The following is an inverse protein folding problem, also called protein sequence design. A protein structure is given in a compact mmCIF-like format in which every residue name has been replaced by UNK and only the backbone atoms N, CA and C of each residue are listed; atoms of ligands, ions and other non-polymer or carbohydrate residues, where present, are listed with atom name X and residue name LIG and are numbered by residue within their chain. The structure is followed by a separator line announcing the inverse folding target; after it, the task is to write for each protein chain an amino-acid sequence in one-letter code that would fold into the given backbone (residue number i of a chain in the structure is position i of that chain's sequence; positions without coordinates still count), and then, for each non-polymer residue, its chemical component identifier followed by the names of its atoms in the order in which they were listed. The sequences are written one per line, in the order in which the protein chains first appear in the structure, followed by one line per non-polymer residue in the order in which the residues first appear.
data_IF_076317638698
#
_entry.id   IF_076317638698
#
_cell.length_a   1.000
_cell.length_b   1.000
_cell.length_c   1.000
_cell.angle_alpha   90.00
_cell.angle_beta   90.00
_cell.angle_gamma   90.00
#
_symmetry.space_group_name_H-M   'P 1'
#
loop_
_entity.id
_entity.type
_entity.pdbx_description
1 polymer ?
#
# COMPACT_ATOMS: atom_id res chain seq x y z
N UNK A 1 17.56 -38.66 16.33
CA UNK A 1 16.66 -38.02 17.30
C UNK A 1 17.16 -36.26 16.67
N UNK A 2 16.17 -36.07 15.80
CA UNK A 2 16.59 -34.45 15.30
C UNK A 2 15.85 -33.68 16.29
N UNK A 3 16.36 -32.80 16.89
CA UNK A 3 15.41 -31.34 17.24
C UNK A 3 14.68 -30.35 15.99
N UNK A 4 13.71 -30.86 15.88
CA UNK A 4 12.89 -30.60 15.00
C UNK A 4 12.93 -28.78 15.31
N UNK A 5 13.98 -28.09 14.70
CA UNK A 5 14.19 -26.49 14.98
C UNK A 5 12.63 -26.26 13.92
N UNK A 6 11.54 -25.97 15.09
CA UNK A 6 10.43 -24.88 14.57
C UNK A 6 11.32 -24.30 13.52
N UNK A 7 11.30 -23.46 12.19
CA UNK A 7 11.32 -22.90 11.43
C UNK A 7 10.80 -21.32 12.48
N UNK A 8 9.72 -21.57 12.63
CA UNK A 8 9.46 -20.37 14.17
C UNK A 8 10.09 -20.02 14.97
N UNK A 9 10.70 -20.50 15.45
CA UNK A 9 11.87 -19.61 16.76
C UNK A 9 12.92 -19.40 15.71
N UNK A 10 13.57 -20.17 14.75
CA UNK A 10 14.66 -19.60 13.69
C UNK A 10 14.39 -18.06 13.62
N UNK A 11 13.23 -18.19 13.46
CA UNK A 11 12.42 -16.36 12.97
C UNK A 11 12.57 -15.83 13.95
N UNK A 12 12.42 -16.36 14.76
CA UNK A 12 12.25 -15.36 16.12
C UNK A 12 13.49 -14.78 15.88
N UNK A 13 14.98 -15.98 16.82
CA UNK A 13 15.88 -15.50 16.58
C UNK A 13 16.92 -14.72 15.38
N UNK A 14 16.34 -15.34 14.12
CA UNK A 14 16.89 -13.41 13.30
C UNK A 14 16.38 -12.78 13.42
N UNK A 15 14.53 -12.15 13.68
CA UNK A 15 14.37 -11.30 14.28
C UNK A 15 14.74 -10.07 15.56
N UNK A 16 15.28 -11.21 16.31
CA UNK A 16 16.22 -10.51 17.60
C UNK A 16 17.32 -10.26 17.34
N UNK A 17 18.30 -11.22 16.26
CA UNK A 17 19.72 -10.50 16.10
C UNK A 17 19.52 -9.34 15.47
N UNK A 18 18.54 -9.33 14.17
CA UNK A 18 18.09 -8.33 13.07
C UNK A 18 17.60 -6.88 14.07
N UNK A 19 16.41 -6.77 14.60
CA UNK A 19 15.69 -5.46 15.26
C UNK A 19 16.61 -5.58 16.64
N UNK A 20 17.22 -4.99 17.18
CA UNK A 20 17.81 -5.20 18.86
C UNK A 20 16.57 -4.76 19.63
N UNK A 21 15.97 -3.78 18.86
CA UNK A 21 14.29 -3.26 19.57
C UNK A 21 13.87 -4.69 20.55
N UNK A 22 13.81 -5.66 19.46
CA UNK A 22 13.08 -7.05 20.16
C UNK A 22 13.86 -7.62 21.16
N UNK A 23 14.86 -7.14 21.68
CA UNK A 23 15.62 -7.40 22.66
C UNK A 23 15.18 -7.12 24.45
N UNK A 24 14.20 -5.44 23.87
CA UNK A 24 13.32 -5.02 24.98
C UNK A 24 12.16 -6.26 25.27
N UNK A 25 11.76 -6.79 26.57
CA UNK A 25 10.53 -8.00 26.81
C UNK A 25 9.26 -7.09 26.55
N UNK A 26 9.35 -5.93 26.99
CA UNK A 26 8.14 -5.08 26.44
C UNK A 26 7.33 -5.07 24.81
N UNK A 27 8.52 -4.32 23.97
CA UNK A 27 8.82 -4.62 22.59
C UNK A 27 7.92 -6.35 21.77
N UNK A 28 9.25 -7.30 22.25
CA UNK A 28 9.16 -8.76 22.28
C UNK A 28 7.30 -8.91 22.50
N UNK A 29 6.77 -8.86 23.48
CA UNK A 29 5.41 -9.15 23.86
C UNK A 29 4.10 -8.66 22.35
N UNK A 30 4.38 -7.57 22.31
CA UNK A 30 3.75 -6.84 21.02
C UNK A 30 3.97 -7.37 19.94
N UNK A 31 5.19 -7.49 19.63
CA UNK A 31 5.58 -8.49 18.57
C UNK A 31 4.92 -9.72 18.48
N UNK A 32 5.12 -10.62 19.67
CA UNK A 32 4.54 -12.23 19.72
C UNK A 32 2.93 -11.76 19.48
N UNK A 33 2.01 -10.65 20.49
CA UNK A 33 0.41 -10.97 20.50
C UNK A 33 0.22 -10.30 19.20
N UNK A 34 1.01 -9.52 18.43
CA UNK A 34 0.94 -9.28 16.63
C UNK A 34 0.47 -10.66 15.84
N UNK A 35 1.45 -11.53 16.10
CA UNK A 35 1.63 -13.12 15.13
C UNK A 35 0.61 -13.64 15.88
N UNK A 36 0.55 -14.23 17.20
CA UNK A 36 -0.96 -15.01 17.77
C UNK A 36 -2.26 -14.52 17.40
N UNK A 37 -2.27 -13.06 16.93
CA UNK A 37 -3.86 -12.61 16.58
C UNK A 37 -4.28 -13.06 15.74
N UNK A 38 -3.75 -13.95 14.59
CA UNK A 38 -3.81 -14.05 13.24
C UNK A 38 -3.48 -13.38 12.11
N UNK A 39 -3.02 -11.82 12.61
CA UNK A 39 -2.39 -10.85 11.56
C UNK A 39 -1.51 -11.89 10.71
N UNK A 40 -1.16 -11.69 9.24
CA UNK A 40 -0.44 -11.62 8.06
C UNK A 40 1.26 -11.82 8.76
N UNK A 41 1.77 -12.21 9.00
CA UNK A 41 3.28 -11.76 8.86
C UNK A 41 3.84 -10.81 7.76
N UNK A 42 3.44 -10.94 6.77
CA UNK A 42 3.85 -10.35 5.65
C UNK A 42 4.08 -8.76 6.26
N UNK A 43 2.79 -8.20 6.59
CA UNK A 43 2.85 -7.13 7.42
C UNK A 43 3.17 -6.50 8.65
N UNK A 44 4.49 -7.35 9.25
CA UNK A 44 5.27 -6.83 9.99
C UNK A 44 6.59 -5.81 9.69
N UNK A 45 6.34 -5.71 8.48
CA UNK A 45 7.22 -4.21 8.26
C UNK A 45 6.45 -3.42 8.74
N UNK A 46 5.26 -2.63 8.29
CA UNK A 46 4.42 -1.93 8.50
C UNK A 46 4.01 -1.45 10.07
N UNK A 47 3.45 -2.88 10.85
CA UNK A 47 3.15 -2.75 12.32
C UNK A 47 4.98 -2.16 12.90
N UNK A 48 5.88 -3.42 12.05
CA UNK A 48 7.24 -2.26 13.31
C UNK A 48 7.81 -1.19 13.44
N UNK A 49 7.24 -0.58 11.93
CA UNK A 49 7.74 0.77 11.35
C UNK A 49 7.80 1.79 12.33
N UNK A 50 6.64 2.21 13.12
CA UNK A 50 6.09 2.92 14.18
C UNK A 50 6.97 2.58 15.12
N UNK A 51 7.19 1.27 15.45
CA UNK A 51 8.28 0.99 17.38
C UNK A 51 9.79 1.29 16.91
N UNK A 52 9.81 0.89 15.52
CA UNK A 52 11.86 0.86 15.37
C UNK A 52 12.08 2.42 15.04
N UNK A 53 11.34 3.37 14.37
CA UNK A 53 11.49 5.31 14.02
C UNK A 53 11.17 5.72 15.33
N UNK A 54 10.33 5.69 16.67
CA UNK A 54 10.86 5.83 17.15
C UNK A 54 11.84 6.70 18.15
N UNK A 55 12.96 5.60 17.90
CA UNK A 55 14.18 5.93 18.61
C UNK A 55 15.47 6.58 18.14
N UNK A 56 15.54 6.45 16.95
CA UNK A 56 16.49 6.74 16.25
C UNK A 56 16.29 7.44 14.91
N UNK A 57 16.70 8.88 14.90
CA UNK A 57 16.10 10.04 13.44
C UNK A 57 17.53 9.52 12.89
N UNK A 58 18.99 8.61 13.23
CA UNK A 58 19.94 8.37 12.12
C UNK A 58 19.12 6.89 11.05
N UNK A 59 17.78 6.99 11.51
CA UNK A 59 17.42 5.17 11.07
C UNK A 59 18.01 3.96 11.52
N UNK A 60 17.01 3.26 11.75
CA UNK A 60 17.70 1.54 12.23
C UNK A 60 18.10 1.10 11.41
N UNK A 61 19.17 0.13 11.52
CA UNK A 61 20.54 -0.63 10.85
C UNK A 61 19.44 -1.79 10.79
N UNK A 62 18.96 -2.70 11.34
CA UNK A 62 17.97 -3.58 11.53
C UNK A 62 17.13 -3.76 10.42
N UNK A 63 16.26 -2.09 10.36
CA UNK A 63 15.30 -1.74 9.65
C UNK A 63 16.01 -2.25 8.12
N UNK A 64 17.49 -1.54 7.75
CA UNK A 64 18.26 -0.95 6.60
C UNK A 64 18.42 -2.86 5.64
N UNK A 65 18.44 -3.66 6.83
CA UNK A 65 19.35 -4.88 6.49
C UNK A 65 18.06 -6.06 6.08
N UNK A 66 16.92 -5.78 6.44
CA UNK A 66 15.52 -6.54 6.16
C UNK A 66 15.35 -5.93 4.94
N UNK A 67 15.14 -4.39 4.73
CA UNK A 67 14.80 -4.14 3.62
C UNK A 67 15.60 -3.95 2.23
N UNK A 68 16.98 -4.25 2.67
CA UNK A 68 17.88 -4.59 1.73
C UNK A 68 17.49 -5.60 0.10
N UNK A 69 17.63 -5.55 -1.37
CA UNK A 69 16.94 -6.46 -1.56
C UNK A 69 15.98 -6.45 -2.02
N UNK A 70 14.88 -5.42 -2.06
CA UNK A 70 13.52 -4.64 -2.26
C UNK A 70 12.06 -5.58 -1.35
N UNK A 71 13.65 -5.72 0.08
CA UNK A 71 11.98 -6.07 1.08
C UNK A 71 12.62 -7.71 1.25
N UNK A 72 13.77 -8.18 0.86
CA UNK A 72 13.83 -9.87 0.87
C UNK A 72 13.60 -10.47 1.92
N UNK A 73 14.75 -9.67 3.39
CA UNK A 73 14.71 -10.07 4.64
C UNK A 73 13.31 -10.51 5.35
N UNK A 74 12.49 -8.94 4.95
CA UNK A 74 10.90 -9.19 5.61
C UNK A 74 10.15 -10.44 4.99
N UNK A 75 10.79 -10.47 3.65
CA UNK A 75 9.85 -11.29 2.96
C UNK A 75 10.03 -12.93 4.06
N UNK A 76 11.46 -13.41 3.83
CA UNK A 76 12.35 -14.44 4.73
C UNK A 76 11.75 -14.80 5.90
N UNK A 77 11.57 -13.00 6.84
CA UNK A 77 11.42 -13.17 7.86
C UNK A 77 9.63 -13.73 8.21
N UNK A 78 8.59 -13.37 7.45
CA UNK A 78 7.47 -13.55 7.27
C UNK A 78 7.28 -15.00 7.00
N UNK A 79 7.59 -15.43 6.16
CA UNK A 79 7.90 -17.28 5.65
C UNK A 79 8.02 -18.05 7.15
N UNK A 80 9.04 -17.54 7.73
CA UNK A 80 9.72 -18.24 9.12
C UNK A 80 8.57 -17.95 9.98
N UNK A 81 7.69 -16.92 10.20
CA UNK A 81 6.96 -16.99 11.37
C UNK A 81 5.44 -17.06 10.75
N UNK A 82 5.36 -17.54 9.88
CA UNK A 82 4.01 -18.28 9.46
C UNK A 82 3.15 -19.24 10.54
N UNK A 83 1.80 -18.37 11.16
CA UNK A 83 1.34 -19.32 12.34
C UNK A 83 0.53 -20.32 11.46
N UNK A 84 0.19 -20.85 10.40
CA UNK A 84 0.13 -22.15 10.05
C UNK A 84 1.20 -23.33 9.59
N UNK A 85 1.86 -24.30 9.76
CA UNK A 85 2.81 -24.76 9.93
C UNK A 85 2.63 -25.27 8.03
N UNK A 86 1.89 -25.35 7.52
CA UNK A 86 1.42 -25.46 5.61
C UNK A 86 2.06 -24.42 4.71
N UNK A 87 2.06 -23.22 5.65
CA UNK A 87 2.58 -22.07 4.74
C UNK A 87 4.19 -21.18 5.39
N UNK A 88 4.31 -22.61 6.35
CA UNK A 88 6.03 -22.17 6.50
C UNK A 88 7.00 -22.70 5.77
N UNK A 89 7.63 -21.92 5.56
CA UNK A 89 9.03 -22.44 4.42
C UNK A 89 9.93 -23.29 5.42
N UNK A 90 10.56 -24.38 4.54
CA UNK A 90 10.88 -25.57 5.03
C UNK A 90 12.74 -24.84 4.74
N UNK A 91 13.18 -25.50 5.60
CA UNK A 91 15.10 -25.50 5.90
C UNK A 91 15.55 -24.90 4.43
N UNK A 92 15.28 -25.95 3.84
CA UNK A 92 15.85 -25.80 2.39
C UNK A 92 15.46 -24.92 1.50
N UNK A 93 14.48 -24.47 1.38
CA UNK A 93 13.80 -23.14 0.30
C UNK A 93 14.04 -21.80 1.00
N UNK A 94 14.38 -22.20 2.63
CA UNK A 94 14.88 -20.49 3.37
C UNK A 94 16.04 -20.23 2.92
N UNK A 95 17.59 -21.56 3.23
CA UNK A 95 18.26 -21.36 2.78
C UNK A 95 19.01 -21.13 1.00
N UNK A 96 17.39 -21.36 0.33
CA UNK A 96 17.56 -20.75 -1.41
C UNK A 96 16.86 -19.75 -0.97
N UNK A 97 16.76 -18.90 -0.33
CA UNK A 97 15.89 -17.41 -0.15
C UNK A 97 17.13 -16.37 -0.98
N UNK A 98 16.71 -15.33 -1.95
CA UNK A 98 17.33 -14.33 -2.37
C UNK A 98 18.00 -13.29 -1.22
N UNK A 99 17.36 -13.58 -0.23
CA UNK A 99 17.94 -12.86 1.30
C UNK A 99 19.19 -13.36 1.48
N UNK A 100 19.41 -15.08 2.08
CA UNK A 100 20.51 -15.51 2.44
C UNK A 100 21.72 -15.82 1.33
N UNK A 101 21.22 -16.01 0.37
CA UNK A 101 21.62 -16.06 -1.28
C UNK A 101 22.39 -15.12 -1.62
N UNK A 102 23.59 -14.64 -1.52
CA UNK A 102 24.23 -13.29 -2.00
C UNK A 102 23.86 -13.47 -3.33
N UNK A 103 24.55 -12.22 -4.29
CA UNK A 103 24.21 -11.81 -5.59
C UNK A 103 24.83 -13.13 -6.57
N UNK A 104 25.86 -14.07 -5.86
CA UNK A 104 26.75 -14.56 -6.67
C UNK A 104 25.76 -16.12 -7.14
N UNK A 105 24.54 -16.51 -6.35
CA UNK A 105 23.84 -17.80 -6.39
C UNK A 105 22.30 -16.98 -7.55
N UNK A 106 22.45 -17.58 -8.17
CA UNK A 106 21.33 -17.06 -9.38
C UNK A 106 20.26 -18.51 -8.77
N UNK A 107 19.32 -18.30 -8.19
CA UNK A 107 18.17 -18.85 -7.76
C UNK A 107 16.92 -18.30 -9.14
N UNK A 108 16.21 -19.58 -9.63
CA UNK A 108 15.30 -18.74 -10.43
C UNK A 108 14.32 -18.16 -9.59
N UNK A 109 14.38 -16.15 -9.39
CA UNK A 109 13.23 -16.03 -8.65
C UNK A 109 11.69 -16.39 -8.88
N UNK A 110 10.57 -16.87 -7.87
CA UNK A 110 9.43 -16.93 -7.62
C UNK A 110 8.91 -16.05 -8.42
N UNK A 111 7.64 -15.93 -8.70
CA UNK A 111 6.63 -15.10 -9.44
C UNK A 111 6.53 -14.07 -8.24
N UNK A 112 6.00 -14.88 -7.10
CA UNK A 112 5.53 -14.06 -5.76
C UNK A 112 6.96 -13.51 -5.33
N UNK A 113 7.89 -13.56 -5.36
CA UNK A 113 8.92 -13.15 -5.06
C UNK A 113 9.39 -11.68 -5.58
N UNK A 114 9.12 -11.89 -6.87
CA UNK A 114 8.96 -10.42 -7.81
C UNK A 114 7.98 -9.51 -7.71
N UNK A 115 6.37 -10.07 -7.24
CA UNK A 115 5.43 -8.94 -6.95
C UNK A 115 6.12 -8.47 -5.62
N UNK A 116 6.45 -9.49 -5.05
CA UNK A 116 6.66 -8.83 -3.43
C UNK A 116 7.83 -7.67 -3.59
N UNK A 117 8.84 -7.93 -4.60
CA UNK A 117 10.04 -6.73 -4.52
C UNK A 117 9.69 -6.06 -5.30
N UNK A 118 8.46 -5.62 -6.70
CA UNK A 118 8.20 -4.42 -7.00
C UNK A 118 7.20 -3.95 -5.72
N UNK A 119 6.37 -4.57 -5.06
CA UNK A 119 5.38 -4.03 -4.16
C UNK A 119 6.40 -3.17 -2.87
N UNK A 120 7.28 -3.93 -2.28
CA UNK A 120 8.12 -3.70 -1.57
C UNK A 120 9.21 -2.08 -1.92
N UNK A 121 9.67 -1.98 -3.08
CA UNK A 121 9.93 -1.09 -3.90
C UNK A 121 9.14 0.00 -3.89
N UNK A 122 8.37 -0.02 -4.52
CA UNK A 122 6.79 0.64 -4.54
C UNK A 122 6.96 2.08 -3.33
N UNK A 123 6.68 0.91 -2.07
CA UNK A 123 6.15 1.44 -0.94
C UNK A 123 7.41 2.28 0.00
N UNK A 124 9.05 1.80 -0.61
CA UNK A 124 9.88 2.66 -0.27
C UNK A 124 10.13 3.82 -1.28
N UNK A 125 10.19 3.79 -2.12
CA UNK A 125 9.93 4.98 -2.98
C UNK A 125 9.04 5.70 -2.53
N UNK A 126 7.54 5.59 -2.14
CA UNK A 126 6.97 6.57 -1.61
C UNK A 126 7.31 7.30 -0.11
N UNK A 127 7.92 6.26 0.61
CA UNK A 127 8.25 6.51 2.12
C UNK A 127 9.63 7.87 1.52
N UNK A 128 10.35 7.25 0.60
CA UNK A 128 11.57 7.84 0.03
C UNK A 128 10.66 9.64 -0.76
N UNK A 129 10.60 10.58 -0.10
CA UNK A 129 9.93 11.68 -0.77
C UNK A 129 9.47 11.74 -2.62
N UNK A 130 8.65 11.87 -2.67
CA UNK A 130 8.90 11.85 -4.42
C UNK A 130 8.79 13.48 -5.04
N UNK A 131 10.41 13.58 -5.34
CA UNK A 131 10.21 14.98 -6.25
C UNK A 131 10.52 15.18 -7.60
N UNK A 132 10.87 14.09 -7.95
CA UNK A 132 11.61 13.71 -9.14
C UNK A 132 11.07 13.28 -10.01
N UNK A 133 10.44 14.02 -11.66
CA UNK A 133 9.87 13.32 -12.32
C UNK A 133 10.05 12.05 -12.84
N UNK A 134 11.74 11.49 -12.57
CA UNK A 134 12.22 10.21 -12.58
C UNK A 134 11.63 9.24 -11.88
N UNK A 135 11.21 9.05 -10.34
CA UNK A 135 10.50 8.73 -9.67
C UNK A 135 8.97 8.52 -9.54
N UNK A 136 8.50 9.39 -9.69
CA UNK A 136 7.02 9.62 -10.34
C UNK A 136 7.17 8.21 -11.63
N UNK A 137 7.90 8.37 -12.91
CA UNK A 137 7.57 7.60 -13.80
C UNK A 137 8.57 6.53 -13.43
N UNK A 138 8.71 6.26 -12.52
CA UNK A 138 9.33 4.40 -11.72
C UNK A 138 8.58 4.25 -11.40
N UNK A 139 7.71 4.62 -10.19
CA UNK A 139 6.52 4.19 -9.62
C UNK A 139 5.33 3.85 -10.75
N UNK A 140 4.61 4.66 -11.21
CA UNK A 140 4.18 4.61 -12.22
C UNK A 140 4.34 2.97 -12.97
N UNK A 141 5.46 2.53 -13.95
CA UNK A 141 6.07 1.71 -14.06
C UNK A 141 5.56 0.37 -13.27
N UNK A 142 6.14 0.33 -12.10
CA UNK A 142 5.99 -0.45 -11.31
C UNK A 142 4.32 -0.99 -10.89
N UNK A 143 3.76 0.25 -10.77
CA UNK A 143 2.10 0.01 -10.84
C UNK A 143 1.62 -0.78 -11.45
N UNK A 144 2.07 -0.30 -13.20
CA UNK A 144 1.40 -1.28 -14.48
C UNK A 144 2.18 -2.90 -14.23
N UNK A 145 3.49 -2.90 -13.85
CA UNK A 145 3.71 -4.54 -13.55
C UNK A 145 3.18 -5.12 -12.51
N UNK A 146 2.72 -4.50 -11.72
CA UNK A 146 2.26 -5.37 -10.26
C UNK A 146 0.82 -5.64 -11.02
N UNK A 147 -0.10 -4.61 -11.72
CA UNK A 147 -1.08 -4.70 -12.44
C UNK A 147 -1.15 -6.04 -13.56
N UNK A 148 -0.28 -6.20 -13.67
CA UNK A 148 0.04 -7.29 -15.00
C UNK A 148 0.36 -8.54 -14.39
N UNK A 149 0.89 -8.58 -13.24
CA UNK A 149 1.58 -9.59 -12.13
C UNK A 149 0.22 -10.14 -11.89
N UNK A 150 -0.88 -9.35 -11.35
CA UNK A 150 -2.10 -9.88 -10.51
C UNK A 150 -2.02 -11.17 -10.31
N UNK A 151 -2.01 -11.73 -8.76
CA UNK A 151 -2.24 -13.10 -8.47
C UNK A 151 -4.01 -13.14 -8.56
N UNK A 152 -5.22 -12.21 -8.40
CA UNK A 152 -6.03 -12.94 -8.16
C UNK A 152 -7.00 -11.53 -8.89
N UNK A 153 -7.25 -12.02 -10.10
CA UNK A 153 -8.10 -10.91 -11.10
C UNK A 153 -9.15 -11.39 -10.88
N UNK A 154 -9.89 -12.63 -10.33
CA UNK A 154 -11.14 -13.01 -10.12
C UNK A 154 -12.14 -12.21 -8.82
N UNK A 155 -12.93 -11.66 -9.20
CA UNK A 155 -13.67 -11.39 -7.63
C UNK A 155 -14.14 -12.09 -6.86
N UNK A 156 -14.05 -13.88 -6.94
CA UNK A 156 -14.28 -14.30 -5.34
C UNK A 156 -13.15 -14.28 -4.86
N UNK A 157 -11.74 -14.30 -5.27
CA UNK A 157 -10.94 -14.47 -4.32
C UNK A 157 -10.77 -13.00 -3.25
N UNK A 158 -11.74 -12.15 -3.95
CA UNK A 158 -11.34 -10.53 -3.09
C UNK A 158 -12.04 -10.78 -2.08
N UNK A 159 -13.34 -11.51 -2.17
CA UNK A 159 -14.61 -11.82 -0.73
C UNK A 159 -13.51 -11.87 0.53
N UNK A 160 -12.50 -12.61 0.22
CA UNK A 160 -11.90 -12.50 2.09
C UNK A 160 -10.81 -11.88 2.43
N UNK A 161 -9.90 -11.19 1.17
CA UNK A 161 -8.82 -10.90 1.20
C UNK A 161 -8.80 -9.16 1.18
N UNK A 162 -9.77 -8.75 0.65
CA UNK A 162 -10.81 -7.06 0.96
C UNK A 162 -10.57 -6.48 2.04
N UNK A 163 -11.23 -7.14 2.93
CA UNK A 163 -11.71 -6.65 4.22
C UNK A 163 -10.38 -6.08 4.58
N UNK A 164 -10.49 -5.00 5.40
CA UNK A 164 -9.36 -4.35 6.72
C UNK A 164 -9.55 -3.09 6.79
N UNK A 165 -8.15 -2.29 7.19
CA UNK A 165 -8.14 -1.18 7.31
C UNK A 165 -6.84 -1.08 6.59
N UNK A 166 -6.87 0.00 5.57
CA UNK A 166 -5.92 0.51 4.32
C UNK A 166 -5.57 1.89 4.72
N UNK A 167 -4.22 1.97 4.86
CA UNK A 167 -4.11 3.31 4.78
C UNK A 167 -2.98 4.16 3.35
N UNK A 168 -3.46 4.87 2.72
CA UNK A 168 -2.98 5.74 1.31
C UNK A 168 -1.71 6.06 1.88
N UNK A 169 -1.05 5.25 1.14
CA UNK A 169 0.55 5.98 0.84
C UNK A 169 0.96 7.15 -0.38
N UNK A 170 0.69 6.81 -1.30
CA UNK A 170 0.72 7.44 -2.77
C UNK A 170 -0.57 7.62 -3.88
N UNK A 171 -1.09 8.75 -4.42
CA UNK A 171 -1.32 8.98 -5.45
C UNK A 171 -0.53 9.58 -6.73
N UNK A 172 -1.19 8.68 -8.19
CA UNK A 172 -0.18 9.29 -9.32
C UNK A 172 -0.95 10.31 -10.03
N UNK A 173 -1.78 10.56 -9.13
CA UNK A 173 -2.12 12.40 -9.84
C UNK A 173 -1.83 13.16 -9.12
N UNK A 174 -2.18 13.24 -8.12
CA UNK A 174 -1.70 14.14 -6.98
C UNK A 174 -1.02 13.94 -5.64
N UNK A 175 0.08 14.62 -5.48
CA UNK A 175 0.77 14.76 -4.00
C UNK A 175 0.08 14.83 -2.80
N UNK A 176 0.19 14.32 -2.16
CA UNK A 176 -0.65 14.71 -0.54
C UNK A 176 0.29 15.97 0.47
N UNK A 177 -0.05 16.95 0.73
CA UNK A 177 0.95 17.11 1.52
C UNK A 177 1.80 18.18 1.74
N UNK A 178 1.99 18.66 0.57
CA UNK A 178 2.78 19.40 -0.06
C UNK A 178 2.22 21.07 -0.97
N UNK A 179 1.73 21.85 -0.46
CA UNK A 179 1.18 23.33 -1.48
C UNK A 179 2.17 24.42 -0.42
N UNK A 180 2.67 25.39 -1.81
CA UNK A 180 3.55 26.54 -1.51
C UNK A 180 3.04 27.56 -0.83
N UNK A 181 1.36 27.30 -1.05
CA UNK A 181 0.16 28.54 -0.88
C UNK A 181 0.30 28.43 0.13
N UNK A 182 -0.44 29.71 1.31
CA UNK A 182 -0.51 30.36 2.08
C UNK A 182 -1.40 30.65 2.64
N UNK A 183 -2.72 29.29 3.02
CA UNK A 183 -4.23 29.65 3.45
C UNK A 183 -4.11 30.16 4.58
N UNK A 184 -5.65 30.50 5.07
CA UNK A 184 -6.18 31.51 6.23
C UNK A 184 -5.68 29.91 7.63
N UNK A 185 -6.50 29.19 6.96
CA UNK A 185 -6.66 27.55 7.40
C UNK A 185 -5.10 26.99 6.73
N UNK A 186 -4.13 26.65 7.86
CA UNK A 186 -3.23 24.96 7.71
C UNK A 186 -3.99 24.15 7.93
N UNK A 187 -3.90 23.27 7.09
CA UNK A 187 -4.33 21.65 7.28
C UNK A 187 -3.26 20.81 7.32
N UNK A 188 -3.18 20.49 8.30
CA UNK A 188 -2.06 19.04 8.36
C UNK A 188 -2.99 18.08 8.16
N UNK A 189 -3.01 17.25 7.28
CA UNK A 189 -3.17 15.64 7.03
C UNK A 189 -2.62 14.94 7.89
N UNK A 190 -3.32 14.12 8.66
CA UNK A 190 -2.49 12.73 9.44
C UNK A 190 -2.78 11.55 8.94
N UNK A 191 -3.48 10.64 9.50
CA UNK A 191 -3.62 9.25 8.88
C UNK A 191 -5.06 9.83 7.54
N UNK A 192 -5.08 9.07 6.32
CA UNK A 192 -5.94 8.76 5.39
C UNK A 192 -5.88 7.12 5.54
N UNK A 193 -7.11 6.77 6.00
CA UNK A 193 -7.58 5.25 6.21
C UNK A 193 -8.85 4.93 5.25
N UNK A 194 -8.78 3.95 4.89
CA UNK A 194 -10.02 3.16 4.15
C UNK A 194 -10.19 1.99 4.61
N UNK A 195 -11.01 1.83 5.53
CA UNK A 195 -11.76 0.97 5.84
C UNK A 195 -12.97 0.11 5.15
N UNK A 196 -12.82 -1.35 4.82
CA UNK A 196 -13.79 -1.77 3.99
C UNK A 196 -14.03 -2.84 5.08
N UNK A 197 -15.74 -2.85 5.19
CA UNK A 197 -16.33 -3.78 5.94
C UNK A 197 -16.75 -4.81 5.36
N UNK A 198 -17.40 -6.00 5.19
CA UNK A 198 -18.14 -6.89 4.83
C UNK A 198 -19.88 -6.60 5.42
N UNK A 199 -21.02 -6.37 4.67
CA UNK A 199 -22.05 -6.28 4.89
C UNK A 199 -22.68 -7.43 5.03
N UNK A 200 -22.66 -8.53 4.70
CA UNK A 200 -22.76 -10.04 4.91
C UNK A 200 -21.96 -11.03 4.31
N UNK A 201 -21.58 -12.68 4.63
CA UNK A 201 -20.66 -13.57 4.19
C UNK A 201 -21.59 -13.98 2.87
N UNK A 202 -22.74 -13.52 2.06
CA UNK A 202 -23.07 -14.21 0.99
C UNK A 202 -23.14 -13.31 -0.20
N UNK A 203 -22.77 -12.04 0.16
CA UNK A 203 -23.22 -11.22 -0.83
C UNK A 203 -22.01 -10.24 -1.12
N UNK A 204 -21.63 -10.05 -2.23
CA UNK A 204 -20.28 -9.12 -2.64
C UNK A 204 -20.96 -7.73 -2.46
N UNK A 205 -21.14 -7.80 -1.82
CA UNK A 205 -21.48 -6.25 -0.78
C UNK A 205 -20.47 -5.45 -0.13
N UNK A 206 -19.63 -4.43 -0.18
CA UNK A 206 -18.93 -3.98 1.08
C UNK A 206 -19.31 -2.71 1.66
N UNK A 207 -18.67 -1.80 2.40
CA UNK A 207 -19.10 -0.24 2.92
C UNK A 207 -17.69 -0.25 2.86
N UNK A 208 -17.21 0.47 2.27
CA UNK A 208 -15.88 1.57 2.25
C UNK A 208 -16.49 2.65 3.13
N UNK A 209 -15.40 2.91 4.12
CA UNK A 209 -15.24 3.87 5.08
C UNK A 209 -14.29 4.25 4.90
N UNK A 210 -14.12 6.27 3.94
CA UNK A 210 -12.74 6.56 4.34
C UNK A 210 -12.73 7.51 5.35
N UNK A 211 -11.79 7.01 6.39
CA UNK A 211 -11.53 8.36 7.26
C UNK A 211 -10.40 9.21 7.37
N UNK A 212 -10.53 10.19 7.07
CA UNK A 212 -9.33 11.05 7.13
C UNK A 212 -9.46 12.01 8.06
N UNK A 213 -8.22 11.69 9.33
CA UNK A 213 -7.72 12.61 9.93
C UNK A 213 -6.77 14.07 9.72
N UNK A 214 -7.45 15.12 10.38
CA UNK A 214 -5.73 16.37 10.11
C UNK A 214 -6.52 16.87 11.10
N UNK A 215 -5.15 18.18 11.23
CA UNK A 215 -4.97 19.31 12.30
C UNK A 215 -4.69 20.64 11.32
N UNK A 216 -6.21 21.57 11.83
CA UNK A 216 -6.09 22.62 11.41
C UNK A 216 -5.44 23.70 12.30
N UNK A 217 -4.34 24.54 11.46
CA UNK A 217 -3.02 24.61 12.25
C UNK A 217 -3.63 26.53 12.24
N UNK A 218 -3.94 27.26 13.22
CA UNK A 218 -4.10 28.83 13.06
C UNK A 218 -2.94 29.44 13.59
N UNK A 219 -2.17 30.12 12.50
CA UNK A 219 -1.07 30.99 13.05
C UNK A 219 -0.22 31.25 11.62
N UNK A 220 0.76 31.83 12.03
CA UNK A 220 1.99 32.13 11.27
C UNK A 220 3.34 31.23 10.93
N UNK A 221 3.03 30.91 12.83
CA UNK A 221 4.55 30.33 13.38
C UNK A 221 4.76 27.99 13.10
N UNK A 222 3.57 27.83 11.83
CA UNK A 222 3.19 26.56 11.69
C UNK A 222 4.19 25.75 11.75
N UNK A 223 5.70 26.11 10.76
CA UNK A 223 6.82 25.39 10.42
C UNK A 223 7.06 25.41 12.18
N UNK A 224 7.30 25.79 12.99
CA UNK A 224 7.74 25.56 14.16
C UNK A 224 7.04 24.71 15.51
N UNK A 225 5.15 25.42 15.02
CA UNK A 225 4.54 25.18 15.74
C UNK A 225 3.40 23.91 15.37
N UNK A 226 3.60 22.53 15.28
CA UNK A 226 2.29 21.57 14.44
C UNK A 226 1.12 21.66 15.75
N UNK A 227 0.87 21.54 16.69
CA UNK A 227 -0.10 21.88 17.25
C UNK A 227 -1.31 22.83 16.78
N UNK A 228 -2.37 22.06 16.66
CA UNK A 228 -4.09 22.55 15.73
C UNK A 228 -5.12 21.85 16.22
N UNK A 229 -5.99 22.03 16.21
CA UNK A 229 -7.09 21.94 16.72
C UNK A 229 -7.25 20.45 15.76
N UNK A 230 -7.95 19.24 16.42
CA UNK A 230 -8.02 18.02 15.93
C UNK A 230 -9.47 18.11 14.85
N UNK A 231 -9.88 17.47 13.72
CA UNK A 231 -10.31 17.39 13.13
C UNK A 231 -10.99 15.73 12.26
N UNK A 232 -12.15 15.36 12.20
CA UNK A 232 -11.96 14.20 11.35
C UNK A 232 -13.42 14.29 10.58
N UNK A 233 -12.80 13.64 9.13
CA UNK A 233 -13.93 13.63 7.91
C UNK A 233 -13.94 12.05 7.81
N UNK A 234 -15.38 11.39 7.90
CA UNK A 234 -15.16 10.20 7.66
C UNK A 234 -16.47 10.42 6.16
N UNK A 235 -16.53 9.39 5.05
CA UNK A 235 -17.25 9.40 3.69
C UNK A 235 -17.50 7.65 3.67
N UNK A 236 -18.50 7.58 4.29
CA UNK A 236 -19.22 6.06 3.65
C UNK A 236 -19.95 5.81 2.87
N UNK A 237 -19.58 4.97 2.01
CA UNK A 237 -20.44 4.29 0.61
C UNK A 237 -20.27 2.94 0.43
N UNK A 238 -21.73 2.26 0.01
CA UNK A 238 -21.30 1.03 0.18
C UNK A 238 -21.27 0.53 -1.49
N UNK A 239 -20.40 -0.26 -1.71
CA UNK A 239 -19.87 -1.02 -3.06
C UNK A 239 -20.57 -2.41 -3.48
N UNK A 240 -20.67 -2.53 -4.84
CA UNK A 240 -20.79 -4.10 -5.21
C UNK A 240 -19.55 -4.21 -6.22
N UNK A 241 -19.02 -5.50 -5.66
CA UNK A 241 -18.11 -6.39 -6.54
C UNK A 241 -18.68 -7.03 -7.91
N UNK A 242 -18.38 -6.71 -9.03
CA UNK A 242 -18.60 -7.36 -10.15
C UNK A 242 -17.05 -7.65 -10.84
N UNK A 243 -17.17 -8.42 -11.69
CA UNK A 243 -15.85 -9.20 -12.71
C UNK A 243 -16.49 -7.61 -13.80
N UNK A 244 -15.20 -7.05 -13.98
CA UNK A 244 -14.95 -6.44 -15.10
C UNK A 244 -13.57 -6.51 -15.86
N UNK A 245 -12.94 -5.85 -16.67
CA UNK A 245 -12.07 -6.42 -18.10
C UNK A 245 -11.43 -4.51 -18.04
N UNK A 246 -10.10 -4.74 -17.89
CA UNK A 246 -9.44 -3.47 -17.95
C UNK A 246 -8.75 -3.44 -19.62
N UNK A 247 -9.16 -2.41 -20.62
CA UNK A 247 -9.05 -2.26 -21.77
C UNK A 247 -7.26 -1.78 -21.52
N UNK A 248 -6.68 -2.54 -22.56
CA UNK A 248 -5.24 -1.65 -22.45
C UNK A 248 -5.30 -0.72 -24.11
N UNK A 249 -5.52 0.32 -24.87
CA UNK A 249 -5.83 0.66 -25.89
C UNK A 249 -4.58 0.56 -26.54
N UNK A 250 -4.67 -0.52 -27.75
CA UNK A 250 -3.87 -0.80 -28.88
C UNK A 250 -3.59 1.08 -29.13
N UNK A 251 -2.94 1.40 -29.67
CA UNK A 251 -2.30 2.73 -30.65
C UNK A 251 -2.36 2.15 -31.69
N UNK A 252 -3.10 2.51 -32.87
CA UNK A 252 -3.09 2.32 -34.29
C UNK A 252 -1.87 3.52 -34.67
N UNK A 253 -1.27 2.50 -35.13
CA UNK A 253 0.28 3.10 -35.70
C UNK A 253 0.37 4.29 -36.57
N UNK A 254 -0.86 4.73 -37.10
CA UNK A 254 -0.93 5.90 -37.82
C UNK A 254 -1.54 7.14 -37.21
N UNK A 255 -1.81 7.34 -36.65
CA UNK A 255 -2.24 8.92 -35.96
C UNK A 255 -0.87 9.26 -35.00
N UNK A 256 -0.76 11.12 -35.63
CA UNK A 256 0.34 11.64 -35.08
C UNK A 256 0.39 11.84 -33.87
N UNK A 257 1.73 12.15 -33.20
CA UNK A 257 1.61 12.40 -31.93
C UNK A 257 0.63 13.58 -31.13
N UNK A 258 -0.61 13.46 -30.36
CA UNK A 258 -1.08 13.82 -29.29
C UNK A 258 -0.68 13.69 -28.14
N UNK A 259 -0.88 14.88 -27.70
CA UNK A 259 -0.12 15.13 -25.96
C UNK A 259 -0.45 14.32 -24.86
N UNK A 260 -1.65 13.10 -25.17
CA UNK A 260 -1.62 12.20 -24.17
C UNK A 260 -1.24 10.71 -24.21
N UNK A 261 -0.04 10.29 -25.42
CA UNK A 261 0.24 9.09 -25.56
C UNK A 261 1.29 8.76 -24.74
N UNK A 262 1.57 9.42 -23.84
CA UNK A 262 2.68 9.13 -22.63
C UNK A 262 3.25 7.56 -22.02
N UNK A 263 1.97 6.68 -21.74
CA UNK A 263 2.06 5.83 -20.92
C UNK A 263 1.72 4.49 -21.40
N UNK A 264 1.94 4.11 -22.78
CA UNK A 264 1.52 2.59 -23.44
C UNK A 264 3.17 2.46 -23.81
N UNK A 265 4.18 3.32 -24.27
CA UNK A 265 5.02 2.94 -24.72
C UNK A 265 5.74 2.12 -23.88
N UNK A 266 5.94 2.19 -22.68
CA UNK A 266 6.51 1.34 -21.33
C UNK A 266 6.29 -0.27 -21.30
N UNK A 267 4.91 -0.41 -21.69
CA UNK A 267 4.75 -1.88 -21.47
C UNK A 267 5.36 -2.82 -22.64
N UNK A 268 5.54 -1.80 -24.08
CA UNK A 268 6.37 -2.93 -25.39
C UNK A 268 7.49 -2.91 -24.83
N UNK A 269 8.14 -2.50 -24.25
CA UNK A 269 9.83 -2.12 -23.93
C UNK A 269 10.16 -3.02 -22.82
N UNK A 270 9.13 -3.35 -21.74
CA UNK A 270 8.55 -4.20 -20.55
C UNK A 270 8.90 -5.64 -21.38
N UNK A 271 8.48 -6.38 -21.72
CA UNK A 271 8.20 -7.49 -22.77
C UNK A 271 9.30 -8.23 -23.20
N UNK A 272 9.99 -6.58 -23.94
CA UNK A 272 11.17 -7.11 -25.05
C UNK A 272 12.48 -7.25 -24.64
N UNK A 273 12.44 -7.18 -23.32
CA UNK A 273 13.70 -7.62 -22.31
C UNK A 273 13.98 -9.70 -22.16
N UNK A 274 14.75 -10.26 -22.70
CA UNK A 274 15.18 -11.06 -22.15
C UNK A 274 14.50 -11.86 -21.24
N UNK A 275 14.87 -10.80 -19.75
CA UNK A 275 14.69 -11.67 -18.77
C UNK A 275 12.78 -11.62 -18.56
N UNK A 276 12.08 -10.94 -18.79
CA UNK A 276 10.71 -11.19 -18.52
C UNK A 276 9.83 -12.01 -20.05
N UNK A 277 10.83 -12.34 -21.06
CA UNK A 277 10.40 -13.54 -21.81
C UNK A 277 10.28 -15.11 -21.17
N UNK A 278 10.93 -14.76 -19.79
CA UNK A 278 10.73 -16.40 -19.79
C UNK A 278 10.03 -16.36 -18.11
N UNK A 279 9.38 -15.13 -18.08
CA UNK A 279 8.20 -15.27 -16.61
C UNK A 279 6.96 -14.66 -16.88
N UNK A 280 6.62 -14.52 -18.28
CA UNK A 280 5.61 -14.51 -19.20
C UNK A 280 5.34 -15.51 -19.95
N UNK A 281 4.37 -16.10 -20.22
CA UNK A 281 4.01 -17.44 -20.69
C UNK A 281 3.37 -16.87 -22.22
N UNK A 282 3.03 -15.53 -22.25
CA UNK A 282 2.18 -14.85 -23.26
C UNK A 282 2.76 -14.45 -24.01
N UNK A 283 3.04 -14.47 -25.72
CA UNK A 283 4.02 -14.05 -26.17
C UNK A 283 3.56 -12.66 -27.13
N UNK A 284 2.24 -11.96 -26.26
CA UNK A 284 0.73 -11.22 -26.98
C UNK A 284 0.57 -10.24 -25.48
N UNK A 285 1.05 -8.88 -25.33
CA UNK A 285 0.13 -8.37 -24.24
C UNK A 285 -0.92 -8.50 -24.64
N UNK A 286 -1.87 -9.06 -23.27
CA UNK A 286 -3.36 -9.01 -23.17
C UNK A 286 -4.29 -7.44 -23.50
N UNK A 287 -4.91 -7.50 -24.70
CA UNK A 287 -5.68 -6.27 -24.53
C UNK A 287 -6.63 -6.34 -23.79
N UNK A 288 -6.95 -6.94 -22.70
CA UNK A 288 -7.43 -6.52 -21.51
C UNK A 288 -7.33 -7.43 -20.34
N UNK A 289 -6.94 -6.79 -19.49
CA UNK A 289 -6.69 -7.35 -17.93
C UNK A 289 -8.21 -7.98 -17.20
N UNK A 290 -8.74 -9.33 -16.71
CA UNK A 290 -9.61 -9.35 -15.85
C UNK A 290 -9.46 -7.93 -14.58
N UNK A 291 -10.49 -7.72 -14.05
CA UNK A 291 -10.09 -6.70 -12.38
C UNK A 291 -11.33 -7.24 -12.21
N UNK A 292 -11.15 -6.91 -10.58
CA UNK A 292 -12.76 -6.72 -9.81
C UNK A 292 -13.19 -5.20 -10.26
N UNK A 293 -14.53 -5.12 -10.58
CA UNK A 293 -14.92 -3.70 -10.51
C UNK A 293 -16.02 -3.52 -9.23
N UNK A 294 -15.53 -1.90 -9.01
CA UNK A 294 -15.98 -1.74 -7.79
C UNK A 294 -17.35 -0.63 -8.19
N UNK A 295 -18.55 -0.48 -7.55
CA UNK A 295 -20.17 0.23 -8.03
C UNK A 295 -20.25 0.64 -6.79
N UNK A 296 -20.49 2.15 -6.53
CA UNK A 296 -21.04 2.01 -5.68
C UNK A 296 -22.72 2.64 -5.95
N UNK A 297 -23.48 3.06 -4.78
CA UNK A 297 -24.93 4.03 -4.97
C UNK A 297 -24.89 4.70 -4.38
N UNK A 298 -24.66 5.26 -3.26
CA UNK A 298 -24.58 6.20 -2.08
C UNK A 298 -23.69 7.18 -1.31
N UNK A 299 -23.54 7.96 -1.09
CA UNK A 299 -21.96 8.79 -0.30
C UNK A 299 -22.86 9.43 0.79
N UNK A 300 -22.31 9.09 2.09
CA UNK A 300 -22.38 10.17 3.05
C UNK A 300 -20.92 10.89 3.85
N UNK A 301 -20.82 11.53 3.60
CA UNK A 301 -19.83 12.54 4.42
C UNK A 301 -20.26 13.33 5.41
N UNK A 302 -19.44 12.96 6.45
CA UNK A 302 -19.85 13.44 7.88
C UNK A 302 -18.46 14.26 8.05
N UNK A 303 -18.36 15.59 9.03
CA UNK A 303 -17.16 16.45 9.40
C UNK A 303 -17.61 16.64 10.74
N UNK A 304 -16.07 16.08 11.44
CA UNK A 304 -16.27 16.38 12.91
C UNK A 304 -15.01 17.32 13.32
N UNK A 305 -14.96 18.63 13.73
CA UNK A 305 -14.09 19.61 14.33
C UNK A 305 -14.42 19.88 15.81
N UNK A 306 -13.37 19.58 16.61
CA UNK A 306 -13.51 20.25 17.59
C UNK A 306 -13.30 21.85 17.77
N UNK A 307 -13.45 22.19 19.12
CA UNK A 307 -13.96 23.60 19.73
C UNK A 307 -12.09 24.35 19.71
N UNK A 308 -12.08 25.80 19.34
CA UNK A 308 -12.98 26.91 19.09
C UNK A 308 -13.55 26.83 17.94
N UNK A 309 -12.71 25.58 16.45
CA UNK A 309 -13.33 25.75 15.03
C UNK A 309 -14.10 25.29 14.25
N UNK A 310 -15.12 24.21 15.37
CA UNK A 310 -16.31 24.21 14.93
C UNK A 310 -17.84 24.94 14.95
N UNK A 311 -17.40 26.50 16.46
CA UNK A 311 -17.90 27.06 16.34
C UNK A 311 -18.46 28.02 15.18
N UNK A 312 -18.17 28.32 13.89
CA UNK A 312 -18.37 28.86 12.84
C UNK A 312 -18.23 28.33 11.12
N UNK A 313 -19.57 28.41 10.93
CA UNK A 313 -19.30 26.90 9.81
C UNK A 313 -18.40 27.60 8.45
N UNK A 314 -18.53 29.18 8.49
CA UNK A 314 -17.56 29.76 7.27
C UNK A 314 -15.89 29.51 7.36
N UNK A 315 -15.17 28.72 8.74
CA UNK A 315 -14.07 28.27 9.04
C UNK A 315 -14.01 26.71 8.43
N UNK A 316 -15.25 26.10 8.95
CA UNK A 316 -15.33 24.81 8.86
C UNK A 316 -14.97 24.32 7.22
N UNK A 317 -16.05 25.39 5.89
CA UNK A 317 -15.55 25.35 4.62
C UNK A 317 -14.49 25.64 4.55
N UNK A 318 -13.76 26.97 4.55
CA UNK A 318 -12.32 27.13 4.69
C UNK A 318 -11.35 26.18 5.04
N UNK A 319 -11.33 25.01 5.63
CA UNK A 319 -10.76 24.24 6.20
C UNK A 319 -11.05 22.84 5.08
N UNK A 320 -12.38 22.55 5.03
CA UNK A 320 -12.79 21.71 3.52
C UNK A 320 -12.29 22.25 2.53
N UNK A 321 -12.23 22.90 1.99
CA UNK A 321 -11.62 23.92 0.81
C UNK A 321 -10.26 23.05 0.80
N UNK A 322 -9.51 23.45 1.69
CA UNK A 322 -7.55 22.96 1.76
C UNK A 322 -7.36 21.42 2.03
N UNK A 323 -8.42 20.98 2.74
CA UNK A 323 -8.76 19.21 2.91
C UNK A 323 -8.56 18.61 1.33
N UNK A 324 -9.79 19.10 0.57
CA UNK A 324 -9.91 18.54 -0.84
C UNK A 324 -8.73 19.10 -1.88
N UNK A 325 -8.21 20.24 -1.60
CA UNK A 325 -6.59 20.40 -2.09
C UNK A 325 -5.51 19.54 -2.22
N UNK A 326 -5.58 19.04 -1.06
CA UNK A 326 -4.21 17.87 -0.47
C UNK A 326 -4.77 16.57 -0.51
N UNK A 327 -6.09 16.17 -0.43
CA UNK A 327 -6.55 14.60 -0.70
C UNK A 327 -6.86 14.02 -2.20
N UNK A 328 -6.47 13.13 -2.50
CA UNK A 328 -7.06 12.81 -3.95
C UNK A 328 -8.64 13.11 -3.44
N UNK A 329 -9.41 13.54 -4.83
CA UNK A 329 -11.18 13.59 -4.69
C UNK A 329 -12.03 12.22 -4.40
N UNK A 330 -10.93 11.38 -4.81
CA UNK A 330 -11.55 9.59 -4.79
C UNK A 330 -11.40 9.08 -3.39
N UNK A 331 -10.76 9.86 -2.62
CA UNK A 331 -11.24 9.19 -0.80
C UNK A 331 -12.54 10.12 -0.25
N UNK A 332 -13.07 11.43 -1.44
CA UNK A 332 -14.33 12.12 -1.18
C UNK A 332 -15.19 11.56 -1.47
N UNK A 333 -15.32 10.83 -2.92
CA UNK A 333 -16.35 10.47 -3.68
C UNK A 333 -15.33 8.92 -4.23
N UNK A 334 -15.68 7.95 -3.15
CA UNK A 334 -15.29 6.60 -3.56
C UNK A 334 -15.80 6.29 -4.76
N UNK A 335 -16.89 6.61 -5.29
CA UNK A 335 -17.87 5.90 -6.30
C UNK A 335 -17.02 6.25 -7.55
N UNK A 336 -15.93 7.12 -7.98
CA UNK A 336 -14.85 6.78 -8.72
C UNK A 336 -14.04 5.88 -8.87
N UNK A 337 -14.04 5.34 -7.82
CA UNK A 337 -12.91 3.54 -7.69
C UNK A 337 -13.50 3.13 -8.45
N UNK A 338 -12.90 2.22 -9.51
CA UNK A 338 -13.53 1.62 -10.92
C UNK A 338 -12.63 0.43 -10.54
N UNK A 339 -11.34 0.22 -10.25
CA UNK A 339 -10.72 -1.54 -10.48
C UNK A 339 -9.84 -1.67 -9.55
N UNK A 340 -9.60 -2.94 -8.77
CA UNK A 340 -8.60 -2.66 -8.01
C UNK A 340 -7.63 -3.84 -8.42
N UNK A 341 -5.99 -3.78 -7.82
CA UNK A 341 -5.05 -5.17 -8.00
C UNK A 341 -4.78 -5.18 -6.28
N UNK A 342 -5.45 -6.33 -6.18
CA UNK A 342 -4.25 -7.23 -5.14
C UNK A 342 -3.29 -7.99 -5.15
N UNK A 343 -2.01 -6.66 -4.68
CA UNK A 343 -0.83 -7.46 -4.79
C UNK A 343 -0.28 -8.81 -3.85
N UNK A 344 -0.16 -8.08 -2.60
CA UNK A 344 -0.15 -9.16 -1.69
C UNK A 344 -0.87 -8.54 -0.24
N UNK A 345 -1.12 -9.24 0.73
CA UNK A 345 -1.80 -8.96 1.72
C UNK A 345 -1.23 -7.06 2.67
N UNK A 346 -0.18 -6.92 2.11
CA UNK A 346 -0.06 -5.36 2.51
C UNK A 346 -0.42 -4.18 1.79
N UNK A 347 -0.36 -4.98 0.02
CA UNK A 347 -0.59 -3.75 -0.80
C UNK A 347 -2.06 -3.93 -1.61
N UNK A 348 -2.78 -2.71 -1.48
CA UNK A 348 -3.77 -3.06 -2.41
C UNK A 348 -3.60 -1.81 -3.21
N UNK A 349 -4.06 -1.56 -5.09
CA UNK A 349 -3.73 -0.80 -5.86
C UNK A 349 -5.41 -0.50 -5.91
N UNK A 350 -6.08 0.65 -5.69
CA UNK A 350 -7.01 1.03 -6.50
C UNK A 350 -6.74 2.12 -7.96
N UNK A 351 -7.71 1.86 -9.20
CA UNK A 351 -7.64 2.49 -9.80
C UNK A 351 -8.75 3.26 -9.85
N UNK A 352 -8.61 4.78 -10.28
CA UNK A 352 -10.01 5.25 -10.59
C UNK A 352 -10.28 5.82 -12.14
N UNK A 353 -11.28 6.70 -12.11
CA UNK A 353 -12.11 6.74 -13.31
C UNK A 353 -11.22 7.83 -14.40
N UNK A 354 -10.56 8.36 -13.66
CA UNK A 354 -9.51 9.63 -14.12
C UNK A 354 -8.22 9.10 -14.85
N UNK A 355 -8.33 7.28 -14.18
CA UNK A 355 -7.08 6.87 -14.61
C UNK A 355 -5.84 6.56 -13.47
N UNK A 356 -6.10 8.12 -12.38
CA UNK A 356 -5.21 7.72 -11.31
C UNK A 356 -5.24 6.38 -10.63
N UNK A 357 -4.00 6.10 -10.31
CA UNK A 357 -3.81 4.87 -9.30
C UNK A 357 -3.62 5.59 -7.79
N UNK A 358 -4.31 4.92 -6.88
CA UNK A 358 -4.11 5.07 -5.35
C UNK A 358 -3.61 3.47 -4.97
N UNK A 359 -2.54 4.33 -4.10
CA UNK A 359 -1.70 3.05 -3.27
C UNK A 359 -1.95 2.78 -2.12
N UNK A 360 -2.30 1.75 -1.63
CA UNK A 360 -2.76 1.57 -0.04
C UNK A 360 -2.02 0.29 0.56
N UNK A 361 -1.63 0.86 1.88
CA UNK A 361 -0.81 -0.51 2.57
C UNK A 361 -1.59 -0.92 3.64
N UNK A 362 -1.47 -1.59 4.25
CA UNK A 362 -2.51 -2.43 5.58
C UNK A 362 -2.15 -2.05 6.37
N UNK A 363 -2.99 -1.29 7.20
CA UNK A 363 -2.63 -1.11 8.59
C UNK A 363 -3.45 -2.31 9.62
N UNK A 364 -2.48 -2.27 10.04
CA UNK A 364 -3.19 -3.36 11.61
C UNK A 364 -3.41 -2.76 12.76
N UNK A 365 -5.06 -3.32 13.16
CA UNK A 365 -5.09 -2.43 14.08
C UNK A 365 -4.28 -2.48 15.01
N UNK A 366 -4.01 -1.78 15.61
CA UNK A 366 -3.55 -1.26 16.87
C UNK A 366 -4.77 -1.49 17.71
N UNK A 367 -4.98 -2.33 19.20
CA UNK A 367 -5.53 -2.52 19.93
C UNK A 367 -4.34 -2.17 21.29
#
# INVERSE_FOLDING_TARGET
MMIAFDMRCVGFILAKMVLRELMDPSIFVKFKSFLNKGNDPSSLREFMLPILCKNSPSGNIGLQILDRNWGAGWNLLALMLAQKPMDRISCLDALRHPFLCGPRWRVETSMNMIRWGLGSTAVRITEEYIYRQPQRRRLAHFIELMEMLNPHPKPRNWLDLLPGKWRLLYSTGRHIGLTFRQPSFRVLIGEVNLSVTRISTSKTTFIFSSEIGFNAINGHDWPHNKTGTSGNLTVTSPFKLRAGRRLYLKEDINSGPSLTSLNTTSVLKILSGKKWRKAFPVSEIPSSLPVAKLVSTEIELTMNLDEPLGSKVENAEKVLREIRLQVPPEMFDVSKIVCGTYVDFRLLILRCVNGSALLFTRTCTDS
#
